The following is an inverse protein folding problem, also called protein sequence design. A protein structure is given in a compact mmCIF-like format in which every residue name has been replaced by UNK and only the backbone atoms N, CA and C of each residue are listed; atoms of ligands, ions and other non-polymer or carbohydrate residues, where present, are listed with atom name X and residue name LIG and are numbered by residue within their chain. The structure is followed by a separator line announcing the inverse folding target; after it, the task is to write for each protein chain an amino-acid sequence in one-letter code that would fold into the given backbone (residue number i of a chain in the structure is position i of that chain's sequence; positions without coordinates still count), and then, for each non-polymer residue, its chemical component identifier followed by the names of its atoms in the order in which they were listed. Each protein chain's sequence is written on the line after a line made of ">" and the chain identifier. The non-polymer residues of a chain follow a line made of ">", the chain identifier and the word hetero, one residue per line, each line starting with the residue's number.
data_IF_405501885595
#
_entry.id   IF_405501885595
#
_cell.length_a   1.000
_cell.length_b   1.000
_cell.length_c   1.000
_cell.angle_alpha   90.00
_cell.angle_beta   90.00
_cell.angle_gamma   90.00
#
_symmetry.space_group_name_H-M   'P 1'
#
loop_
_entity.id
_entity.type
_entity.pdbx_description
1 polymer ?
#
# COMPACT_ATOMS: atom_id res chain seq x y z
N UNK A 1 -23.14 2.12 -12.55
CA UNK A 1 -22.14 2.90 -12.37
C UNK A 1 -20.86 1.28 -11.81
N UNK A 2 -19.89 0.99 -11.88
CA UNK A 2 -18.81 0.24 -10.97
C UNK A 2 -18.89 0.87 -9.60
N UNK A 3 -19.37 -0.32 -8.75
CA UNK A 3 -19.65 -0.08 -7.25
C UNK A 3 -17.50 0.27 -7.09
N UNK A 4 -17.10 0.94 -6.04
CA UNK A 4 -16.20 0.76 -5.50
C UNK A 4 -15.60 -0.75 -5.68
N UNK A 5 -16.62 -1.67 -4.99
CA UNK A 5 -16.22 -3.43 -4.89
C UNK A 5 -15.42 -3.57 -6.10
N UNK A 6 -16.68 -3.53 -7.11
CA UNK A 6 -15.80 -4.02 -8.28
C UNK A 6 -14.82 -3.31 -8.78
N UNK A 7 -14.29 -2.53 -8.66
CA UNK A 7 -13.39 -1.61 -9.07
C UNK A 7 -12.22 -1.92 -8.52
N UNK A 8 -11.88 -2.65 -7.76
CA UNK A 8 -10.85 -2.51 -6.63
C UNK A 8 -10.93 -4.40 -7.24
N UNK A 9 -12.07 -5.22 -7.16
CA UNK A 9 -11.53 -7.01 -7.63
C UNK A 9 -11.08 -6.73 -8.83
N UNK A 10 -11.33 -5.75 -9.97
CA UNK A 10 -10.55 -5.99 -11.25
C UNK A 10 -9.06 -5.38 -11.11
N UNK A 11 -8.57 -5.04 -9.89
CA UNK A 11 -7.02 -4.53 -9.28
C UNK A 11 -6.28 -5.66 -8.35
N UNK A 12 -7.41 -6.79 -8.02
CA UNK A 12 -7.15 -7.86 -7.49
C UNK A 12 -6.20 -8.82 -7.65
N UNK A 13 -5.04 -9.50 -7.41
CA UNK A 13 -3.97 -10.31 -8.07
C UNK A 13 -5.25 -11.73 -8.10
N UNK A 14 -4.60 -12.32 -9.23
CA UNK A 14 -5.59 -13.92 -9.59
C UNK A 14 -5.18 -14.99 -8.34
N UNK A 15 -4.70 -14.47 -7.43
CA UNK A 15 -4.24 -15.24 -6.21
C UNK A 15 -5.40 -14.86 -5.39
N UNK A 16 -5.44 -13.74 -4.80
CA UNK A 16 -6.80 -13.53 -4.24
C UNK A 16 -8.13 -13.76 -4.73
N UNK A 17 -8.35 -13.46 -5.87
CA UNK A 17 -9.34 -13.89 -6.44
C UNK A 17 -10.21 -15.27 -6.61
N UNK A 18 -8.58 -16.03 -7.02
CA UNK A 18 -8.57 -17.84 -6.84
C UNK A 18 -9.17 -17.93 -4.98
N UNK A 19 -8.75 -17.29 -4.01
CA UNK A 19 -8.66 -17.31 -2.45
C UNK A 19 -10.23 -16.85 -2.59
N UNK A 20 -10.50 -15.73 -2.69
CA UNK A 20 -11.85 -14.78 -2.80
C UNK A 20 -12.93 -15.93 -2.89
N UNK A 21 -12.96 -16.65 -3.97
CA UNK A 21 -13.87 -17.95 -4.98
C UNK A 21 -14.40 -19.07 -3.79
N UNK A 22 -12.67 -19.36 -3.28
CA UNK A 22 -12.02 -20.57 -2.50
C UNK A 22 -13.60 -20.52 -0.75
N UNK A 23 -13.16 -19.27 -0.42
CA UNK A 23 -14.15 -18.88 0.78
C UNK A 23 -14.98 -18.56 0.39
N UNK A 24 -15.73 -18.31 -0.63
CA UNK A 24 -17.42 -18.19 -0.93
C UNK A 24 -17.94 -19.69 -0.92
N UNK A 25 -17.15 -20.57 -1.90
CA UNK A 25 -17.35 -21.81 -1.61
C UNK A 25 -17.75 -22.06 -0.57
N UNK A 26 -16.62 -22.28 0.17
CA UNK A 26 -16.24 -23.01 1.42
C UNK A 26 -17.86 -22.17 2.33
N UNK A 27 -18.24 -20.99 2.19
CA UNK A 27 -19.14 -20.72 3.03
C UNK A 27 -20.79 -20.68 2.67
N UNK A 28 -21.04 -21.14 1.10
CA UNK A 28 -22.05 -20.98 0.71
C UNK A 28 -21.79 -22.20 -0.44
N UNK A 29 -21.99 -23.61 -0.11
CA UNK A 29 -21.87 -24.44 -0.65
C UNK A 29 -23.06 -24.69 -2.16
N UNK A 30 -24.10 -23.90 -1.84
CA UNK A 30 -25.36 -24.26 -2.40
C UNK A 30 -24.56 -23.42 -3.88
N UNK A 31 -24.20 -22.68 -3.96
CA UNK A 31 -23.46 -21.40 -5.19
C UNK A 31 -22.19 -22.16 -5.41
N UNK A 32 -21.85 -23.34 -5.09
CA UNK A 32 -20.70 -24.09 -5.76
C UNK A 32 -21.27 -24.73 -7.86
N UNK A 33 -22.34 -25.34 -7.73
CA UNK A 33 -22.57 -25.34 -9.08
C UNK A 33 -22.52 -24.44 -10.03
N UNK A 34 -22.93 -23.21 -9.55
CA UNK A 34 -23.11 -21.68 -10.16
C UNK A 34 -22.13 -21.47 -10.49
N UNK A 35 -20.78 -21.16 -9.47
CA UNK A 35 -19.44 -21.05 -9.89
C UNK A 35 -18.55 -21.67 -10.83
N UNK A 36 -18.89 -22.92 -10.40
CA UNK A 36 -18.31 -23.77 -11.63
C UNK A 36 -18.80 -23.60 -12.67
N UNK A 37 -20.00 -23.35 -13.19
CA UNK A 37 -20.70 -23.37 -13.97
C UNK A 37 -20.11 -21.78 -15.03
N UNK A 38 -19.94 -21.19 -13.98
CA UNK A 38 -19.32 -19.64 -14.55
C UNK A 38 -17.83 -19.82 -14.96
N UNK A 39 -17.54 -20.75 -14.20
CA UNK A 39 -15.72 -20.42 -14.38
C UNK A 39 -15.83 -21.18 -15.82
N UNK A 40 -16.58 -22.52 -15.91
CA UNK A 40 -16.89 -23.38 -16.94
C UNK A 40 -16.86 -22.41 -18.25
N UNK A 41 -18.02 -21.68 -18.35
CA UNK A 41 -18.15 -20.84 -19.16
C UNK A 41 -17.46 -19.70 -20.21
N UNK A 42 -16.52 -18.81 -18.80
CA UNK A 42 -15.41 -18.35 -19.01
C UNK A 42 -14.26 -19.14 -19.66
N UNK A 43 -14.13 -19.98 -19.22
CA UNK A 43 -12.91 -21.28 -19.68
C UNK A 43 -13.33 -21.09 -21.26
N UNK A 44 -14.72 -21.50 -21.76
CA UNK A 44 -14.93 -21.68 -22.86
C UNK A 44 -14.95 -20.38 -24.00
N UNK A 45 -15.01 -19.34 -23.52
CA UNK A 45 -15.33 -18.11 -23.94
C UNK A 45 -13.71 -17.61 -24.73
N UNK A 46 -13.04 -17.74 -23.45
CA UNK A 46 -11.71 -17.64 -23.50
C UNK A 46 -11.05 -18.68 -25.23
N UNK A 47 -11.34 -19.60 -25.29
CA UNK A 47 -10.89 -20.76 -26.42
C UNK A 47 -11.57 -20.43 -27.76
N UNK A 48 -12.87 -19.87 -27.76
CA UNK A 48 -13.21 -19.53 -29.09
C UNK A 48 -12.73 -18.08 -29.44
N UNK A 49 -12.37 -17.29 -28.60
CA UNK A 49 -11.76 -15.77 -28.78
C UNK A 49 -10.39 -15.84 -29.30
N UNK A 50 -9.88 -16.71 -29.07
CA UNK A 50 -8.61 -16.99 -29.55
C UNK A 50 -8.15 -17.50 -30.88
N UNK A 51 -9.12 -18.80 -30.66
CA UNK A 51 -9.41 -19.42 -32.01
C UNK A 51 -10.10 -18.54 -33.76
N UNK A 52 -10.86 -17.61 -33.42
CA UNK A 52 -10.94 -16.14 -34.16
C UNK A 52 -9.72 -15.43 -34.60
N UNK A 53 -8.94 -15.06 -34.06
CA UNK A 53 -7.71 -14.35 -34.20
C UNK A 53 -7.10 -14.99 -35.01
N UNK A 54 -6.66 -16.61 -34.79
CA UNK A 54 -5.33 -16.88 -35.45
C UNK A 54 -5.38 -17.54 -36.89
N UNK A 55 -6.23 -16.40 -37.78
CA UNK A 55 -5.95 -16.46 -39.54
C UNK A 55 -4.65 -15.47 -39.93
N UNK A 56 -4.52 -14.79 -39.38
CA UNK A 56 -3.00 -14.11 -40.05
C UNK A 56 -2.19 -13.02 -38.59
N UNK A 57 -0.97 -13.66 -39.13
CA UNK A 57 0.32 -13.50 -38.22
C UNK A 57 1.05 -14.15 -37.16
N UNK A 58 2.01 -14.39 -37.86
CA UNK A 58 2.91 -15.31 -36.96
C UNK A 58 3.86 -14.45 -36.29
N UNK A 59 4.86 -15.10 -34.63
CA UNK A 59 5.08 -14.61 -33.88
C UNK A 59 4.63 -14.13 -32.27
N UNK A 60 4.89 -15.33 -31.32
CA UNK A 60 4.96 -14.91 -30.27
C UNK A 60 4.20 -15.57 -29.20
N UNK A 61 4.94 -16.70 -28.17
CA UNK A 61 4.65 -17.07 -27.08
C UNK A 61 3.80 -18.37 -26.75
N UNK A 62 3.71 -19.59 -26.57
CA UNK A 62 3.39 -20.64 -26.01
C UNK A 62 3.81 -20.16 -24.80
N UNK A 63 2.38 -19.54 -24.39
CA UNK A 63 1.60 -20.00 -22.62
C UNK A 63 0.90 -21.49 -22.67
N UNK A 64 1.78 -22.24 -22.61
CA UNK A 64 1.24 -23.52 -22.33
C UNK A 64 0.47 -22.89 -20.72
N UNK A 65 -0.62 -23.12 -20.88
CA UNK A 65 -1.79 -23.22 -19.33
C UNK A 65 -1.16 -24.56 -19.16
N UNK A 66 -0.27 -24.65 -18.45
CA UNK A 66 0.01 -25.73 -17.20
C UNK A 66 -1.51 -25.51 -16.27
N UNK A 67 -2.00 -26.63 -16.05
CA UNK A 67 -3.42 -26.96 -15.44
C UNK A 67 -3.28 -27.56 -14.80
N UNK A 68 -2.34 -28.62 -15.13
CA UNK A 68 -2.88 -29.95 -14.90
C UNK A 68 -2.04 -30.80 -13.52
N UNK A 69 -1.25 -30.05 -12.58
CA UNK A 69 -0.76 -30.62 -11.79
C UNK A 69 -0.84 -30.13 -10.31
N UNK A 70 -0.61 -28.73 -10.25
CA UNK A 70 -0.80 -28.46 -9.23
C UNK A 70 -2.11 -27.61 -8.21
N UNK A 71 -2.71 -28.37 -8.80
CA UNK A 71 -4.32 -28.20 -7.48
C UNK A 71 -4.65 -29.40 -7.00
N UNK A 72 -3.74 -30.33 -6.88
CA UNK A 72 -3.36 -31.95 -6.01
C UNK A 72 -2.56 -30.94 -4.24
N UNK A 73 -3.86 -30.72 -3.15
CA UNK A 73 -3.57 -30.45 -2.14
C UNK A 73 -2.46 -28.90 -1.68
N UNK A 74 -3.32 -28.15 -1.74
CA UNK A 74 -3.30 -27.00 -1.34
C UNK A 74 -3.70 -27.01 0.07
N UNK A 75 -3.25 -27.59 1.11
CA UNK A 75 -3.94 -27.86 2.71
C UNK A 75 -3.30 -26.42 3.31
N UNK A 76 -3.83 -25.28 2.92
CA UNK A 76 -3.60 -24.08 3.50
C UNK A 76 -4.19 -23.81 4.81
N UNK A 77 -3.60 -24.76 6.28
CA UNK A 77 -3.18 -24.39 7.61
C UNK A 77 -2.35 -23.11 7.31
N UNK A 78 -3.16 -21.69 7.19
CA UNK A 78 -2.18 -20.74 7.55
C UNK A 78 -1.87 -20.74 8.91
N UNK A 79 -0.50 -20.93 9.40
CA UNK A 79 -0.16 -21.32 10.39
C UNK A 79 1.05 -19.57 10.51
N UNK A 80 1.09 -18.87 11.18
CA UNK A 80 1.66 -17.89 11.16
C UNK A 80 3.03 -18.22 11.24
N UNK A 81 3.80 -18.39 9.69
CA UNK A 81 5.45 -18.90 10.06
C UNK A 81 6.34 -17.87 11.15
N UNK A 82 5.77 -16.72 11.17
CA UNK A 82 7.13 -15.65 11.32
C UNK A 82 6.15 -15.43 12.99
N UNK A 83 6.64 -15.47 13.50
CA UNK A 83 6.41 -14.87 15.09
C UNK A 83 5.57 -13.64 15.06
N UNK A 84 4.88 -12.79 15.61
CA UNK A 84 4.39 -11.44 16.14
C UNK A 84 5.14 -10.52 15.92
N UNK A 85 5.25 -9.81 15.40
CA UNK A 85 6.29 -8.57 15.42
C UNK A 85 5.79 -8.01 16.64
N UNK A 86 7.56 -8.19 17.97
CA UNK A 86 7.22 -7.16 18.97
C UNK A 86 7.69 -5.67 18.38
N UNK A 87 6.58 -4.58 18.43
CA UNK A 87 6.40 -3.71 17.92
C UNK A 87 7.21 -2.93 18.92
N UNK A 88 7.12 -3.38 19.84
CA UNK A 88 8.17 -2.50 21.57
C UNK A 88 9.38 -2.71 21.46
N UNK A 89 9.73 -3.56 21.20
CA UNK A 89 11.05 -4.24 21.26
C UNK A 89 12.08 -3.10 19.60
N UNK A 90 11.33 -3.48 18.54
CA UNK A 90 11.65 -2.33 17.79
C UNK A 90 11.79 -0.69 17.99
N UNK A 91 10.40 -0.40 18.27
CA UNK A 91 10.56 0.80 19.16
C UNK A 91 11.57 1.43 20.06
N UNK A 92 12.45 0.40 20.72
CA UNK A 92 13.41 0.57 21.50
C UNK A 92 14.63 0.75 21.28
N UNK A 93 15.01 -0.55 19.83
CA UNK A 93 15.87 -0.21 18.90
C UNK A 93 16.17 1.02 18.17
N UNK A 94 15.48 1.97 18.03
CA UNK A 94 15.12 3.64 17.36
C UNK A 94 15.60 4.45 18.29
N UNK A 95 15.14 4.64 19.81
CA UNK A 95 15.63 5.00 20.45
C UNK A 95 16.77 4.96 20.56
N UNK A 96 17.40 3.26 20.60
CA UNK A 96 19.07 2.96 20.64
C UNK A 96 19.97 3.75 19.89
N UNK A 97 19.47 3.84 18.13
CA UNK A 97 20.11 4.64 17.34
C UNK A 97 20.29 6.05 17.90
N UNK A 98 19.13 6.83 18.80
CA UNK A 98 19.49 8.34 18.95
C UNK A 98 20.83 8.06 19.66
N UNK A 99 20.54 7.12 20.63
CA UNK A 99 22.11 7.43 21.34
C UNK A 99 23.12 6.60 21.20
N UNK A 100 23.53 6.39 20.03
CA UNK A 100 24.49 5.91 18.94
C UNK A 100 24.88 6.98 18.50
N UNK A 101 24.05 7.68 17.73
CA UNK A 101 24.57 9.03 16.95
C UNK A 101 24.83 10.12 18.09
N UNK A 102 24.19 10.04 19.58
CA UNK A 102 25.07 10.87 19.95
C UNK A 102 26.29 10.67 20.65
N UNK A 103 26.64 9.30 20.82
CA UNK A 103 28.20 9.13 20.81
C UNK A 103 29.05 9.05 20.13
N UNK A 104 28.96 10.16 18.54
CA UNK A 104 29.59 9.84 17.34
C UNK A 104 30.00 8.38 17.31
N UNK A 105 29.10 7.60 16.92
CA UNK A 105 29.87 6.36 17.07
C UNK A 105 29.77 5.99 15.48
N UNK A 106 30.34 5.16 14.47
CA UNK A 106 29.95 4.73 13.14
C UNK A 106 28.58 4.92 12.76
N UNK A 107 28.07 5.69 11.89
CA UNK A 107 26.82 5.58 11.49
C UNK A 107 26.25 4.05 10.54
N UNK A 108 27.25 3.79 10.21
CA UNK A 108 26.99 2.18 9.21
C UNK A 108 26.16 1.02 9.76
N UNK A 109 26.08 0.90 11.56
CA UNK A 109 25.56 -0.43 12.24
C UNK A 109 23.98 0.19 12.09
N UNK A 110 23.61 1.62 11.96
CA UNK A 110 22.23 2.30 11.77
C UNK A 110 21.51 1.72 10.73
N UNK A 111 22.37 1.90 9.70
CA UNK A 111 22.31 1.92 8.16
C UNK A 111 21.77 0.25 8.21
N UNK A 112 22.59 -0.35 8.10
CA UNK A 112 22.82 -2.10 8.01
C UNK A 112 21.75 -2.37 9.05
N UNK A 113 21.45 -2.06 10.06
CA UNK A 113 20.02 -2.68 11.18
C UNK A 113 18.72 -2.24 10.43
N UNK A 114 18.39 -0.77 10.00
CA UNK A 114 17.46 -0.13 9.47
C UNK A 114 17.23 -0.90 8.44
N UNK A 115 18.05 -1.63 7.49
CA UNK A 115 17.44 -2.25 6.27
C UNK A 115 17.75 -3.41 6.58
N UNK A 116 17.82 -4.27 7.16
CA UNK A 116 17.65 -5.54 7.98
C UNK A 116 16.45 -5.25 8.45
N UNK A 117 15.65 -4.36 8.96
CA UNK A 117 14.18 -4.13 9.04
C UNK A 117 13.36 -3.99 8.34
N UNK A 118 13.43 -3.54 7.26
CA UNK A 118 12.89 -2.83 6.25
C UNK A 118 13.09 -4.60 5.06
N UNK A 119 13.90 -4.96 5.23
CA UNK A 119 14.11 -6.38 4.51
C UNK A 119 13.14 -7.45 4.80
N UNK A 120 13.12 -7.28 6.58
CA UNK A 120 12.39 -8.22 6.81
C UNK A 120 10.64 -8.09 6.63
N UNK A 121 10.09 -6.49 6.51
CA UNK A 121 8.84 -5.62 6.40
C UNK A 121 8.98 -6.52 5.13
N UNK A 122 9.66 -6.76 4.14
CA UNK A 122 9.77 -7.10 2.52
C UNK A 122 9.56 -8.89 2.41
N UNK A 123 9.72 -9.05 3.29
CA UNK A 123 10.14 -10.79 3.34
C UNK A 123 8.31 -11.30 4.04
N UNK A 124 7.84 -10.33 4.87
CA UNK A 124 6.38 -10.49 5.24
C UNK A 124 5.55 -10.28 4.49
N UNK A 125 5.60 -9.28 3.69
CA UNK A 125 4.47 -8.83 2.59
C UNK A 125 4.56 -9.62 1.61
N UNK A 126 5.70 -10.54 0.85
CA UNK A 126 6.07 -11.50 0.08
C UNK A 126 4.97 -12.60 0.41
N UNK A 127 4.97 -12.76 1.98
CA UNK A 127 4.24 -13.90 2.39
C UNK A 127 2.78 -13.60 2.70
N UNK A 128 2.48 -12.46 2.29
CA UNK A 128 1.21 -11.97 2.72
C UNK A 128 0.53 -11.84 3.98
N UNK A 129 2.23 -11.43 5.28
CA UNK A 129 1.70 -11.41 6.67
C UNK A 129 1.30 -9.73 6.15
N UNK A 130 0.55 -9.57 5.63
CA UNK A 130 0.62 -7.45 5.52
C UNK A 130 0.54 -6.95 6.48
N UNK A 131 -0.21 -7.20 7.74
CA UNK A 131 -0.32 -6.37 9.31
C UNK A 131 0.89 -6.08 9.27
N UNK A 132 2.26 -7.06 9.57
CA UNK A 132 3.25 -7.16 10.49
C UNK A 132 3.89 -6.36 9.74
N UNK A 133 3.93 -6.55 7.93
CA UNK A 133 4.58 -5.73 7.36
C UNK A 133 4.37 -4.04 7.31
N UNK A 134 3.02 -4.17 7.07
CA UNK A 134 2.85 -2.46 7.03
C UNK A 134 2.80 -1.88 8.83
N UNK A 135 2.99 -2.34 9.93
CA UNK A 135 3.50 -2.15 10.99
C UNK A 135 4.63 -1.79 10.87
N UNK A 136 6.06 -2.31 10.67
CA UNK A 136 7.19 -2.05 10.70
C UNK A 136 7.62 -1.38 9.39
N UNK A 137 6.53 -0.86 8.42
CA UNK A 137 6.96 0.56 7.65
C UNK A 137 6.45 1.72 8.23
N UNK A 138 5.45 1.69 8.73
CA UNK A 138 4.50 2.35 9.47
C UNK A 138 5.78 2.59 10.99
N UNK A 139 6.47 2.09 11.62
CA UNK A 139 7.13 2.63 12.55
C UNK A 139 8.39 3.33 11.98
N UNK A 140 8.93 2.85 10.79
CA UNK A 140 10.17 3.34 10.22
C UNK A 140 9.81 4.97 9.41
N UNK A 141 8.50 4.85 9.02
CA UNK A 141 7.71 6.15 8.68
C UNK A 141 7.20 7.48 10.08
N UNK A 142 7.12 6.92 10.90
CA UNK A 142 6.71 6.99 12.45
C UNK A 142 8.38 8.02 12.88
N UNK A 143 9.07 7.07 13.09
CA UNK A 143 10.24 7.68 13.37
C UNK A 143 11.00 8.72 12.71
N UNK A 144 10.52 8.49 11.36
CA UNK A 144 11.40 9.56 10.51
C UNK A 144 10.08 11.10 10.54
N UNK A 145 9.12 10.83 10.83
CA UNK A 145 8.12 12.12 10.86
C UNK A 145 8.23 12.70 12.49
N UNK A 146 9.05 12.03 13.24
CA UNK A 146 9.59 12.52 14.83
C UNK A 146 10.29 13.36 14.54
N UNK A 147 11.33 13.52 13.38
CA UNK A 147 11.95 14.73 13.43
C UNK A 147 13.40 14.68 13.92
N UNK A 148 13.56 13.47 14.93
CA UNK A 148 14.58 13.78 16.78
C UNK A 148 15.94 14.36 16.22
N UNK A 149 16.51 14.33 14.76
CA UNK A 149 17.71 14.34 15.17
C UNK A 149 17.96 14.55 13.42
N UNK A 150 18.34 15.46 13.14
CA UNK A 150 19.08 15.63 11.60
C UNK A 150 19.54 14.52 10.54
N UNK A 151 20.67 14.11 11.08
CA UNK A 151 21.79 12.72 10.63
C UNK A 151 20.61 11.56 10.66
N UNK A 152 19.61 11.31 12.04
CA UNK A 152 18.54 10.04 11.86
C UNK A 152 17.78 10.45 10.91
N UNK A 153 16.99 11.71 10.47
CA UNK A 153 16.24 11.91 9.36
C UNK A 153 16.24 11.67 7.89
N UNK A 154 17.82 12.39 7.49
CA UNK A 154 18.89 11.86 6.82
C UNK A 154 19.02 10.29 6.20
N UNK A 155 19.44 9.23 7.70
CA UNK A 155 19.60 8.05 7.21
C UNK A 155 18.04 7.55 6.48
N UNK A 156 17.02 7.81 7.60
CA UNK A 156 15.54 7.43 7.41
C UNK A 156 15.17 7.93 5.60
N UNK A 157 15.46 8.98 5.26
CA UNK A 157 15.15 9.85 4.19
C UNK A 157 15.50 8.93 2.89
N UNK A 158 16.91 8.14 3.44
CA UNK A 158 17.71 7.53 2.05
C UNK A 158 16.83 5.82 1.89
N UNK A 159 16.87 5.39 3.22
CA UNK A 159 15.94 4.27 3.33
C UNK A 159 14.31 4.17 2.64
N UNK A 160 13.61 5.42 3.37
CA UNK A 160 12.48 5.34 2.67
C UNK A 160 12.35 5.58 1.09
N UNK A 161 13.50 6.11 0.40
CA UNK A 161 12.96 6.09 -1.07
C UNK A 161 13.54 4.68 -1.53
N UNK A 162 14.42 4.20 -0.89
CA UNK A 162 15.00 2.76 -1.75
C UNK A 162 14.08 1.81 -1.53
N UNK A 163 13.14 1.75 -0.40
CA UNK A 163 11.85 1.06 -0.38
C UNK A 163 10.09 2.21 -1.21
N UNK A 164 9.85 2.95 -0.98
CA UNK A 164 8.82 3.45 -1.45
C UNK A 164 8.23 2.65 -2.48
N UNK A 165 8.55 2.30 -3.98
CA UNK A 165 8.15 1.32 -4.66
C UNK A 165 7.28 0.35 -3.97
N UNK A 166 8.28 -0.31 -3.34
CA UNK A 166 7.62 -1.58 -2.29
C UNK A 166 6.80 -1.83 -1.60
N UNK A 167 6.85 -0.26 -0.98
CA UNK A 167 5.78 0.58 0.25
C UNK A 167 4.41 0.65 -0.81
N UNK A 168 4.27 0.80 -1.72
CA UNK A 168 3.51 1.31 -3.09
C UNK A 168 2.83 0.09 -3.51
N UNK A 169 3.96 -0.93 -3.85
CA UNK A 169 2.98 -2.17 -4.42
C UNK A 169 2.48 -2.78 -3.09
N UNK A 170 2.74 -2.94 -2.17
CA UNK A 170 2.04 -3.45 -0.89
C UNK A 170 1.09 -2.42 -0.69
N UNK A 171 0.77 -1.14 -0.47
CA UNK A 171 -0.10 -0.41 -0.10
C UNK A 171 -1.61 -0.81 -0.86
N UNK A 172 -1.65 -0.44 -2.51
CA UNK A 172 -2.21 -1.30 -3.24
C UNK A 172 -3.00 -2.14 -3.37
N UNK A 173 -2.17 -3.10 -3.21
CA UNK A 173 -2.51 -4.45 -3.09
C UNK A 173 -3.48 -4.79 -1.52
N UNK A 174 -2.89 -4.20 -0.61
CA UNK A 174 -3.37 -4.64 0.13
C UNK A 174 -4.88 -4.25 0.43
N UNK A 175 -4.93 -2.31 -0.36
CA UNK A 175 -6.42 -1.50 -0.14
C UNK A 175 -7.10 -2.10 -1.25
N UNK A 176 -6.82 -3.28 -2.10
CA UNK A 176 -7.52 -3.80 -3.20
C UNK A 176 -7.37 -5.23 -2.90
N UNK A 177 -7.10 -6.15 -1.54
CA UNK A 177 -7.97 -7.25 -0.84
C UNK A 177 -9.23 -7.20 -0.10
N UNK A 178 -9.59 -7.95 -0.81
CA UNK A 178 -11.32 -8.33 -0.22
C UNK A 178 -11.11 -9.92 0.49
N UNK A 179 -11.54 -9.77 1.59
CA UNK A 179 -11.30 -11.09 2.67
C UNK A 179 -13.22 -11.49 3.16
N UNK A 180 -13.80 -12.87 3.33
CA UNK A 180 -15.05 -12.56 3.43
C UNK A 180 -14.82 -13.01 5.76
N UNK A 181 -15.54 -11.84 5.60
CA UNK A 181 -15.60 -12.36 7.13
C UNK A 181 -16.39 -13.58 7.57
N UNK A 182 -16.42 -14.20 9.03
CA UNK A 182 -17.06 -15.06 9.58
C UNK A 182 -18.97 -14.59 9.46
N UNK A 183 -19.37 -13.48 8.84
CA UNK A 183 -20.55 -13.03 8.58
C UNK A 183 -21.04 -12.96 7.12
N UNK A 184 -20.06 -13.41 6.74
CA UNK A 184 -20.31 -13.48 5.06
C UNK A 184 -20.37 -12.04 4.29
N UNK A 185 -19.96 -10.97 4.90
CA UNK A 185 -19.33 -9.77 4.36
C UNK A 185 -17.85 -9.61 3.90
N UNK A 186 -18.06 -8.96 2.91
CA UNK A 186 -16.82 -8.33 1.99
C UNK A 186 -16.20 -7.86 2.60
N UNK A 187 -15.09 -7.86 3.00
CA UNK A 187 -14.52 -6.48 3.59
C UNK A 187 -12.76 -5.87 3.10
N UNK A 188 -12.45 -4.93 3.05
CA UNK A 188 -11.02 -4.82 2.63
C UNK A 188 -10.44 -5.25 3.35
N UNK A 189 -9.45 -6.03 3.33
CA UNK A 189 -8.23 -6.05 4.28
C UNK A 189 -7.62 -5.20 5.33
N UNK A 190 -7.13 -4.05 4.74
CA UNK A 190 -7.59 -2.65 5.24
C UNK A 190 -8.56 -2.35 5.52
N UNK A 191 -8.75 -2.41 6.95
CA UNK A 191 -9.71 -1.36 8.30
C UNK A 191 -9.90 -0.11 7.72
N UNK A 192 -11.35 0.26 7.76
CA UNK A 192 -11.43 2.22 7.58
C UNK A 192 -9.84 2.65 8.25
N UNK A 193 -10.30 2.43 9.43
CA UNK A 193 -9.26 3.09 10.62
C UNK A 193 -7.77 2.84 10.07
N UNK A 194 -7.64 1.59 9.81
CA UNK A 194 -6.13 1.66 9.40
C UNK A 194 -5.54 2.52 8.05
N UNK A 195 -6.98 2.36 7.30
CA UNK A 195 -6.44 3.04 5.96
C UNK A 195 -6.42 4.59 5.87
N UNK A 196 -7.08 5.07 6.98
CA UNK A 196 -7.00 6.75 7.43
C UNK A 196 -5.81 6.75 7.87
N UNK A 197 -5.38 6.07 8.78
CA UNK A 197 -4.31 6.11 9.53
C UNK A 197 -3.17 6.31 8.98
N UNK A 198 -2.54 5.27 7.39
CA UNK A 198 -1.94 5.52 6.67
C UNK A 198 -2.12 6.79 5.93
N UNK A 199 -3.09 7.10 4.98
CA UNK A 199 -3.46 8.30 4.07
C UNK A 199 -2.96 9.59 5.26
N UNK A 200 -3.27 9.56 6.63
CA UNK A 200 -3.18 10.89 7.30
C UNK A 200 -0.83 10.41 7.23
N UNK A 201 -0.19 9.66 7.97
CA UNK A 201 0.51 8.95 7.99
C UNK A 201 1.61 9.93 6.37
N UNK A 202 1.21 9.20 5.51
CA UNK A 202 1.48 9.86 3.64
C UNK A 202 1.41 11.11 3.43
N UNK A 203 0.27 11.76 4.05
CA UNK A 203 0.05 13.11 3.87
C UNK A 203 1.35 13.79 4.72
N UNK A 204 1.29 13.58 6.18
CA UNK A 204 2.94 14.05 6.59
C UNK A 204 3.61 14.23 6.25
N UNK A 205 4.18 13.01 5.73
CA UNK A 205 5.51 12.37 4.96
C UNK A 205 5.59 13.24 3.63
N UNK A 206 4.40 13.28 3.11
CA UNK A 206 4.31 14.22 1.59
C UNK A 206 4.88 15.65 1.87
N UNK A 207 4.10 16.31 3.19
CA UNK A 207 4.44 17.42 3.00
C UNK A 207 5.50 17.93 4.07
N UNK A 208 6.34 16.98 4.32
CA UNK A 208 8.04 17.08 4.68
C UNK A 208 8.95 17.55 3.99
N UNK A 209 8.31 16.16 2.81
CA UNK A 209 9.29 16.49 1.96
C UNK A 209 9.30 17.46 0.45
N UNK A 210 7.67 17.68 0.31
CA UNK A 210 7.64 18.81 -0.41
C UNK A 210 8.77 20.10 0.45
N UNK A 211 8.68 20.50 1.53
CA UNK A 211 9.36 21.27 2.19
C UNK A 211 10.70 21.36 2.30
N UNK A 212 11.24 20.43 1.70
CA UNK A 212 12.75 19.99 2.21
C UNK A 212 13.24 19.59 0.39
N UNK A 213 12.58 18.84 -0.56
CA UNK A 213 13.23 18.61 -1.65
C UNK A 213 12.71 19.37 -3.09
N UNK A 214 11.30 19.77 -2.72
CA UNK A 214 10.73 21.07 -3.70
C UNK A 214 10.53 20.27 -5.32
N UNK A 215 9.80 18.67 -4.63
CA UNK A 215 10.00 17.85 -6.29
C UNK A 215 8.42 17.20 -5.90
N UNK A 216 7.73 17.54 -6.86
CA UNK A 216 6.40 16.22 -6.87
C UNK A 216 6.84 14.77 -6.65
N UNK A 217 6.55 13.89 -6.21
CA UNK A 217 6.74 12.88 -5.96
C UNK A 217 5.55 11.92 -6.04
N UNK A 218 6.03 11.06 -6.25
CA UNK A 218 5.02 8.93 -6.31
C UNK A 218 3.90 9.63 -5.48
N UNK A 219 3.82 10.17 -4.00
CA UNK A 219 3.37 10.27 -3.11
C UNK A 219 1.88 11.00 -3.12
N UNK A 220 1.60 11.56 -3.78
CA UNK A 220 0.12 12.05 -3.99
C UNK A 220 -0.76 10.93 -4.92
N UNK A 221 0.21 10.04 -5.98
CA UNK A 221 -0.36 9.19 -6.52
C UNK A 221 -0.85 7.83 -5.73
N UNK A 222 0.00 7.67 -4.67
CA UNK A 222 -0.01 6.33 -3.61
C UNK A 222 -1.54 6.91 -2.75
N UNK A 223 -1.82 7.93 -2.61
CA UNK A 223 -2.28 8.45 -1.44
C UNK A 223 -3.75 8.25 -2.61
N UNK A 224 -3.79 8.73 -4.05
CA UNK A 224 -5.01 8.76 -4.55
C UNK A 224 -5.71 6.98 -4.81
N UNK A 225 -4.15 6.24 -5.67
CA UNK A 225 -5.00 4.39 -5.30
C UNK A 225 -5.10 3.97 -4.11
N UNK A 226 -4.60 4.41 -2.98
CA UNK A 226 -5.26 3.86 -2.01
C UNK A 226 -6.63 4.33 -0.85
N UNK A 227 -7.03 5.88 -1.33
CA UNK A 227 -7.62 5.77 -0.78
C UNK A 227 -9.02 5.26 -1.65
N UNK A 228 -10.49 5.01 -0.85
CA UNK A 228 -11.61 4.84 -1.32
C UNK A 228 -12.54 6.00 -1.38
N UNK A 229 -13.87 5.87 -1.65
CA UNK A 229 -14.82 6.64 -1.90
C UNK A 229 -15.01 7.55 -0.60
N UNK A 230 -14.84 6.94 0.17
CA UNK A 230 -15.14 7.24 2.02
C UNK A 230 -14.46 8.58 2.69
N UNK A 231 -12.85 7.78 2.30
CA UNK A 231 -11.68 8.72 2.98
C UNK A 231 -11.44 9.77 1.33
N UNK A 232 -12.40 10.22 0.51
CA UNK A 232 -12.39 11.54 -0.44
C UNK A 232 -12.41 12.54 0.81
N UNK A 233 -13.22 12.61 1.34
CA UNK A 233 -14.08 13.45 2.62
C UNK A 233 -12.81 13.75 3.57
N UNK A 234 -12.24 12.66 3.87
CA UNK A 234 -10.75 12.91 5.21
C UNK A 234 -9.44 13.88 3.76
N UNK A 235 -8.96 13.57 2.97
CA UNK A 235 -8.11 13.96 2.26
C UNK A 235 -8.65 15.48 1.88
N UNK A 236 -9.66 15.56 1.10
CA UNK A 236 -9.99 16.78 1.34
C UNK A 236 -9.91 17.68 2.74
N UNK A 237 -10.13 17.54 3.55
CA UNK A 237 -10.19 18.04 4.64
C UNK A 237 -8.81 18.48 5.36
N UNK A 238 -8.25 17.50 5.33
CA UNK A 238 -6.60 17.89 5.89
C UNK A 238 -5.59 18.69 5.06
N UNK A 239 -6.37 18.38 3.41
CA UNK A 239 -5.44 19.48 2.55
C UNK A 239 -6.29 20.87 2.79
N UNK A 240 -7.35 21.23 2.77
CA UNK A 240 -8.34 22.24 3.33
C UNK A 240 -7.53 23.09 4.71
N UNK A 241 -7.44 22.12 5.42
CA UNK A 241 -6.71 22.67 7.09
C UNK A 241 -5.33 23.12 6.78
N UNK A 242 -4.44 22.63 6.55
CA UNK A 242 -2.94 22.80 5.76
C UNK A 242 -3.16 24.31 5.23
N UNK A 243 -4.23 24.17 3.94
CA UNK A 243 -3.64 25.66 2.72
C UNK A 243 -4.42 26.78 4.02
N UNK A 244 -5.52 26.46 4.94
CA UNK A 244 -5.96 27.40 6.05
C UNK A 244 -4.93 28.07 6.88
N UNK A 245 -4.09 27.00 7.47
CA UNK A 245 -2.62 27.27 8.20
C UNK A 245 -1.65 27.41 7.73
N UNK A 246 -1.60 27.42 6.32
CA UNK A 246 -0.62 28.44 5.42
C UNK A 246 -1.04 30.07 5.52
N UNK A 247 -2.49 29.93 4.89
CA UNK A 247 -2.88 31.38 4.46
C UNK A 247 -2.92 32.11 6.06
N UNK A 248 -3.25 31.75 7.40
CA UNK A 248 -3.09 32.37 8.38
C UNK A 248 -1.84 32.62 8.78
N UNK A 249 -0.65 31.80 8.53
CA UNK A 249 0.69 31.58 9.14
C UNK A 249 1.71 32.89 7.93
N UNK A 250 0.47 33.74 7.45
CA UNK A 250 1.11 34.58 6.04
C UNK A 250 1.33 36.01 6.28
N UNK A 251 1.20 36.78 6.95
CA UNK A 251 1.36 38.00 7.60
C UNK A 251 3.13 38.73 7.36
N UNK A 252 3.84 37.98 6.85
CA UNK A 252 4.97 38.70 6.99
C UNK A 252 5.02 38.73 4.75
N UNK A 253 6.06 39.74 4.96
CA UNK A 253 5.79 41.35 3.73
C UNK A 253 6.96 40.40 2.97
N UNK A 254 7.74 39.07 3.15
CA UNK A 254 8.81 38.45 2.57
C UNK A 254 8.11 37.11 1.66
N UNK A 255 8.18 36.94 0.39
CA UNK A 255 7.81 36.19 -0.45
C UNK A 255 8.82 34.82 -0.38
N UNK A 256 7.69 33.75 0.64
CA UNK A 256 8.60 32.55 1.06
C UNK A 256 8.19 31.51 -0.16
N UNK A 257 9.40 31.06 -0.95
CA UNK A 257 9.18 30.35 -2.68
C UNK A 257 8.70 28.78 -1.65
N UNK A 258 9.39 28.66 -0.43
CA UNK A 258 8.83 27.09 -0.19
C UNK A 258 7.17 27.22 0.04
N UNK A 259 6.70 28.02 1.10
CA UNK A 259 5.33 28.17 0.96
C UNK A 259 4.32 28.02 -0.19
N UNK A 260 4.86 29.18 -1.16
CA UNK A 260 4.46 29.20 -2.46
C UNK A 260 3.88 27.72 -3.32
N UNK A 261 5.30 27.32 -3.12
CA UNK A 261 5.00 26.00 -3.71
C UNK A 261 4.34 24.72 -3.17
N UNK A 262 4.11 24.42 -1.90
CA UNK A 262 3.68 23.88 -1.27
C UNK A 262 1.72 24.32 -1.17
N UNK A 263 1.70 25.31 -1.21
CA UNK A 263 0.59 26.13 -1.92
C UNK A 263 -0.14 25.38 -2.66
N UNK A 264 0.92 25.68 -3.92
CA UNK A 264 0.68 25.09 -5.44
C UNK A 264 0.33 23.84 -5.23
N UNK A 265 1.49 22.71 -4.97
CA UNK A 265 1.05 21.40 -4.66
C UNK A 265 0.12 20.68 -4.32
N UNK A 266 -0.35 21.85 -3.18
CA UNK A 266 -1.79 20.96 -2.50
C UNK A 266 -3.26 21.64 -3.14
N UNK A 267 -2.78 22.66 -3.71
CA UNK A 267 -3.81 23.26 -4.81
C UNK A 267 -4.42 22.49 -5.84
N UNK A 268 -3.14 21.89 -6.88
CA UNK A 268 -3.12 20.50 -7.58
C UNK A 268 -3.68 19.23 -7.32
N UNK A 269 -3.65 18.94 -5.92
CA UNK A 269 -3.55 17.64 -5.38
C UNK A 269 -5.32 17.81 -4.69
N UNK A 270 -6.10 18.69 -4.40
CA UNK A 270 -6.97 19.11 -4.33
C UNK A 270 -8.00 19.34 -5.70
N UNK A 271 -7.55 19.26 -6.78
CA UNK A 271 -8.12 19.59 -7.89
C UNK A 271 -8.13 17.94 -8.55
N UNK A 272 -7.46 17.05 -8.26
CA UNK A 272 -7.07 15.89 -8.75
C UNK A 272 -8.37 15.15 -8.18
N UNK A 273 -8.14 15.43 -6.98
CA UNK A 273 -9.62 14.62 -5.92
C UNK A 273 -10.52 14.81 -6.51
N UNK A 274 -11.20 13.38 -6.97
CA UNK A 274 -12.96 12.94 -7.49
C UNK A 274 -13.58 14.03 -6.45
N UNK A 275 -14.66 14.69 -7.54
CA UNK A 275 -16.12 15.38 -6.55
C UNK A 275 -16.75 14.23 -6.18
N UNK A 276 -17.01 13.86 -4.89
CA UNK A 276 -17.77 12.92 -4.40
C UNK A 276 -19.48 13.79 -4.88
#
# INVERSE_FOLDING_TARGET
>A
METEIERRLQRSSKKQLVFLIQELTAQHPELSAEIDSTLERLASATEDEYSKLSDDADEQQENEWDTSEELATMDFVRVPEFPPVDLVAYRERFEGYLLRIKQKKSLQPICDDLFAILKEAQQRADREDYYNALDLYALVLDERLAERNATLTSILDKAINEIMPMLQAVLINVCSCIIVTSSSFLTPVLTPEMRKNWLERLFAFWLKRLDRYHVEEDVPEILMEMAWENDLGLLRTIVQEELQRLRQNGTSNIVNFTRQYRTRALEKFLKELPLA
#
